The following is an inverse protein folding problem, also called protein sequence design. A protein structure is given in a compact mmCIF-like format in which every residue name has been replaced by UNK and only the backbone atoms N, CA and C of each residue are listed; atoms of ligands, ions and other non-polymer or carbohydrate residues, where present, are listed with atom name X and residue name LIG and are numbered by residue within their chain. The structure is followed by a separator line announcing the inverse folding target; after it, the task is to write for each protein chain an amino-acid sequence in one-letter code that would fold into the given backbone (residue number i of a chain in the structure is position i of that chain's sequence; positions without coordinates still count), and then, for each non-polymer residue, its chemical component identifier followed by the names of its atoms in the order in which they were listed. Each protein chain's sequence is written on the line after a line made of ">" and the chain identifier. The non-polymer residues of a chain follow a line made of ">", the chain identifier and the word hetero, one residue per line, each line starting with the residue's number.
data_IF_099370079627
#
_entry.id   IF_099370079627
#
_cell.length_a   1.000
_cell.length_b   1.000
_cell.length_c   1.000
_cell.angle_alpha   90.00
_cell.angle_beta   90.00
_cell.angle_gamma   90.00
#
_symmetry.space_group_name_H-M   'P 1'
#
loop_
_entity.id
_entity.type
_entity.pdbx_description
1 polymer ?
#
# COMPACT_ATOMS: atom_id res chain seq x y z
N UNK A 1 -30.46 9.69 -13.51
CA UNK A 1 -29.27 9.96 -12.59
C UNK A 1 -27.95 9.62 -13.14
N UNK A 2 -27.08 10.52 -13.53
CA UNK A 2 -25.94 10.08 -14.01
C UNK A 2 -25.53 9.29 -13.01
N UNK A 3 -24.22 8.61 -12.92
CA UNK A 3 -23.50 7.38 -11.78
C UNK A 3 -22.93 8.71 -11.15
N UNK A 4 -22.84 8.43 -9.88
CA UNK A 4 -21.95 9.19 -8.42
C UNK A 4 -20.46 9.15 -9.31
N UNK A 5 -19.78 10.16 -9.93
CA UNK A 5 -18.16 10.09 -10.03
C UNK A 5 -17.51 10.19 -8.11
N UNK A 6 -16.91 9.25 -8.15
CA UNK A 6 -16.09 9.83 -7.04
C UNK A 6 -14.99 11.08 -7.10
N UNK A 7 -15.18 11.98 -6.38
CA UNK A 7 -13.93 12.90 -6.10
C UNK A 7 -13.30 12.57 -5.40
N UNK A 8 -12.00 12.94 -5.51
CA UNK A 8 -10.79 12.65 -4.44
C UNK A 8 -10.89 13.72 -3.82
N UNK A 9 -9.89 13.33 -2.37
CA UNK A 9 -9.74 14.03 -1.20
C UNK A 9 -8.13 14.94 -2.05
N UNK A 10 -8.55 16.37 -2.08
CA UNK A 10 -7.09 17.23 -2.25
C UNK A 10 -6.24 16.93 -0.99
N UNK A 11 -6.45 17.03 -0.12
CA UNK A 11 -6.01 17.24 1.42
C UNK A 11 -5.34 15.53 1.72
N UNK A 12 -6.07 14.89 1.28
CA UNK A 12 -5.10 13.14 1.26
C UNK A 12 -3.70 13.18 0.60
N UNK A 13 -3.57 14.31 -0.44
CA UNK A 13 -2.50 14.54 -1.36
C UNK A 13 -1.27 15.10 -0.80
N UNK A 14 -1.97 16.00 -0.02
CA UNK A 14 -0.91 17.10 1.22
C UNK A 14 -0.04 16.59 1.72
N UNK A 15 1.22 16.77 1.78
CA UNK A 15 2.02 16.53 2.94
C UNK A 15 2.12 17.10 3.87
N UNK A 16 1.60 16.88 5.20
CA UNK A 16 1.40 17.32 6.36
C UNK A 16 2.84 17.37 7.33
N UNK A 17 3.04 18.74 7.74
CA UNK A 17 4.63 18.90 7.74
C UNK A 17 5.00 18.28 9.13
N UNK A 18 4.15 17.22 9.95
CA UNK A 18 4.26 17.37 11.20
C UNK A 18 4.71 15.59 10.45
N UNK A 19 4.42 15.24 9.61
CA UNK A 19 4.39 13.93 9.19
C UNK A 19 5.79 14.10 8.42
N UNK A 20 6.32 15.02 7.57
CA UNK A 20 7.53 15.14 6.45
C UNK A 20 8.33 15.66 7.00
N UNK A 21 8.71 16.26 8.58
CA UNK A 21 9.42 16.18 9.50
C UNK A 21 10.13 15.22 10.31
N UNK A 22 8.78 14.20 10.96
CA UNK A 22 9.10 12.90 11.50
C UNK A 22 9.95 11.58 10.47
N UNK A 23 9.47 11.87 8.88
CA UNK A 23 10.09 11.51 8.02
C UNK A 23 12.07 11.46 7.70
N UNK A 24 11.68 12.88 7.60
CA UNK A 24 13.16 13.73 7.87
C UNK A 24 14.36 13.21 9.19
N UNK A 25 13.14 13.21 10.15
CA UNK A 25 14.26 12.82 11.10
C UNK A 25 14.10 10.97 11.37
N UNK A 26 13.62 10.58 11.17
CA UNK A 26 14.04 9.20 11.10
C UNK A 26 14.60 8.60 9.84
N UNK A 27 14.32 9.60 8.53
CA UNK A 27 16.19 9.30 7.68
C UNK A 27 17.12 9.77 8.14
N UNK A 28 17.54 10.86 8.44
CA UNK A 28 18.48 11.28 9.15
C UNK A 28 18.99 9.97 10.41
N UNK A 29 18.18 9.69 10.99
CA UNK A 29 18.35 8.81 12.21
C UNK A 29 19.14 8.15 11.36
N UNK A 30 18.68 6.98 10.37
CA UNK A 30 18.91 5.60 9.77
C UNK A 30 20.33 6.49 8.86
N UNK A 31 20.60 7.50 9.09
CA UNK A 31 21.95 7.49 7.72
C UNK A 31 23.17 7.94 8.66
N UNK A 32 22.75 8.37 10.31
CA UNK A 32 24.07 8.78 10.91
C UNK A 32 23.98 6.94 11.33
N UNK A 33 23.10 6.18 11.78
CA UNK A 33 23.24 5.19 12.40
C UNK A 33 24.12 3.77 11.64
N UNK A 34 23.60 4.08 9.90
CA UNK A 34 24.17 2.95 9.02
C UNK A 34 25.52 3.44 8.94
N UNK A 35 26.03 4.76 9.50
CA UNK A 35 27.63 5.09 8.99
C UNK A 35 27.93 5.03 7.38
N UNK A 36 26.46 5.26 6.33
CA UNK A 36 26.84 5.54 5.07
C UNK A 36 26.63 7.08 4.78
N UNK A 37 27.09 7.12 3.00
CA UNK A 37 27.05 8.40 2.59
C UNK A 37 26.04 9.03 2.07
N UNK A 38 24.63 7.25 1.95
CA UNK A 38 23.72 7.91 1.34
C UNK A 38 22.34 6.46 2.28
N UNK A 39 21.33 6.76 1.50
CA UNK A 39 20.50 5.64 2.23
C UNK A 39 19.99 5.26 0.83
N UNK A 40 20.12 3.97 1.35
CA UNK A 40 20.23 2.50 -0.06
C UNK A 40 18.36 2.15 0.39
N UNK A 41 18.02 1.59 -0.43
CA UNK A 41 17.01 0.63 -0.52
C UNK A 41 16.84 -0.10 1.17
N UNK A 42 17.82 -1.35 1.39
CA UNK A 42 17.80 -1.76 2.27
C UNK A 42 17.72 -1.34 3.84
N UNK A 43 17.55 -0.12 4.03
CA UNK A 43 17.50 0.78 4.84
C UNK A 43 16.06 1.25 5.10
N UNK A 44 15.18 1.34 4.07
CA UNK A 44 14.08 1.75 4.14
C UNK A 44 12.80 0.83 5.50
N UNK A 45 13.21 -0.32 5.36
CA UNK A 45 12.58 -1.34 6.56
C UNK A 45 12.60 -0.57 7.62
N UNK A 46 13.95 0.30 8.06
CA UNK A 46 14.61 0.88 9.40
C UNK A 46 13.55 2.19 9.94
N UNK A 47 13.79 2.68 8.41
CA UNK A 47 13.13 4.09 8.38
C UNK A 47 11.47 4.31 8.95
N UNK A 48 10.90 2.72 7.95
CA UNK A 48 9.20 2.59 8.55
C UNK A 48 9.16 1.97 9.68
N UNK A 49 10.28 1.59 10.26
CA UNK A 49 9.67 0.80 12.10
C UNK A 49 10.15 1.82 12.59
N UNK A 50 11.20 2.73 12.41
CA UNK A 50 11.85 4.14 13.09
C UNK A 50 10.16 5.20 13.24
N UNK A 51 9.65 5.14 12.42
CA UNK A 51 8.25 5.71 12.01
C UNK A 51 6.97 5.15 12.64
N UNK A 52 7.00 3.83 13.44
CA UNK A 52 6.32 2.71 13.90
C UNK A 52 5.22 2.46 12.45
N UNK A 53 5.06 2.50 11.83
CA UNK A 53 4.57 2.19 10.57
C UNK A 53 3.98 0.28 10.86
N UNK A 54 2.74 0.39 11.36
CA UNK A 54 2.68 -1.18 11.08
C UNK A 54 2.87 -2.35 9.90
N UNK A 55 3.30 -3.19 10.39
CA UNK A 55 3.57 -4.02 9.15
C UNK A 55 2.99 -4.58 8.11
N UNK A 56 1.78 -4.69 8.58
CA UNK A 56 0.97 -4.82 7.43
C UNK A 56 0.75 -4.14 6.35
N UNK A 57 1.13 -3.00 6.43
CA UNK A 57 1.20 -1.60 5.47
C UNK A 57 2.79 -1.73 4.27
N UNK A 58 3.78 -2.34 5.11
CA UNK A 58 5.14 -2.64 4.67
C UNK A 58 5.35 -3.79 4.25
N UNK A 59 4.94 -4.90 4.42
CA UNK A 59 5.37 -6.14 4.50
C UNK A 59 5.59 -6.52 3.00
N UNK A 60 4.75 -5.92 1.61
CA UNK A 60 4.47 -5.76 0.25
C UNK A 60 6.11 -5.31 -0.23
N UNK A 61 6.82 -4.47 0.58
CA UNK A 61 7.82 -3.40 0.19
C UNK A 61 9.15 -4.39 0.80
N UNK A 62 8.93 -4.89 1.97
CA UNK A 62 10.00 -5.29 2.55
C UNK A 62 10.68 -6.93 1.75
N UNK A 63 9.62 -7.60 1.51
CA UNK A 63 9.53 -8.30 0.28
C UNK A 63 10.10 -8.01 -0.94
N UNK A 64 9.88 -7.29 -1.46
CA UNK A 64 10.28 -6.66 -2.86
C UNK A 64 11.67 -5.93 -2.71
N UNK A 65 12.28 -5.42 -1.63
CA UNK A 65 13.40 -5.20 -1.42
C UNK A 65 14.16 -6.24 -0.58
N UNK A 66 13.55 -7.45 -0.22
CA UNK A 66 14.66 -8.61 -0.06
C UNK A 66 14.98 -9.26 -1.31
N UNK A 67 13.55 -9.52 -2.15
CA UNK A 67 13.62 -10.29 -3.24
C UNK A 67 14.99 -9.46 -4.35
N UNK A 68 14.81 -8.07 -4.18
CA UNK A 68 15.88 -7.25 -5.41
C UNK A 68 17.13 -7.53 -4.99
N UNK A 69 17.74 -7.79 -3.66
CA UNK A 69 18.71 -7.85 -3.15
C UNK A 69 19.10 -9.38 -2.96
N UNK A 70 18.03 -10.67 -2.88
CA UNK A 70 18.78 -12.59 -3.12
C UNK A 70 19.22 -12.05 -4.81
N UNK A 71 18.08 -11.52 -5.70
CA UNK A 71 18.32 -11.67 -7.29
C UNK A 71 19.32 -11.31 -7.69
N UNK A 72 19.87 -9.55 -7.14
CA UNK A 72 21.01 -9.32 -7.67
C UNK A 72 22.50 -10.15 -7.44
N UNK A 73 22.49 -10.91 -6.51
CA UNK A 73 23.64 -12.27 -6.17
C UNK A 73 23.08 -12.74 -6.76
N UNK A 74 22.18 -13.78 -7.42
CA UNK A 74 21.96 -14.47 -8.30
C UNK A 74 21.98 -14.70 -9.46
N UNK A 75 22.04 -13.86 -10.18
CA UNK A 75 22.09 -13.23 -11.75
C UNK A 75 21.33 -13.90 -12.81
N UNK A 76 19.87 -14.01 -12.17
CA UNK A 76 18.42 -14.73 -12.80
C UNK A 76 17.68 -13.69 -12.88
N UNK A 77 17.58 -12.76 -13.44
CA UNK A 77 16.64 -12.08 -13.68
C UNK A 77 15.62 -12.63 -15.39
N UNK A 78 14.57 -13.31 -14.38
CA UNK A 78 13.41 -13.70 -15.06
C UNK A 78 12.59 -12.55 -15.10
N UNK A 79 11.97 -12.53 -16.45
CA UNK A 79 10.59 -11.61 -16.44
C UNK A 79 9.32 -12.22 -15.66
N UNK A 80 9.41 -12.06 -14.77
CA UNK A 80 8.31 -12.32 -13.52
C UNK A 80 7.69 -11.34 -13.06
N UNK A 81 6.41 -11.14 -12.40
CA UNK A 81 5.37 -10.02 -12.01
C UNK A 81 6.38 -9.47 -10.85
N UNK A 82 6.83 -10.90 -10.11
CA UNK A 82 8.00 -9.74 -9.10
C UNK A 82 8.73 -8.87 -9.38
N UNK A 83 9.32 -9.14 -10.73
CA UNK A 83 10.18 -8.37 -11.08
C UNK A 83 9.80 -7.16 -11.51
N UNK A 84 8.53 -7.36 -12.28
CA UNK A 84 7.68 -5.75 -12.69
C UNK A 84 7.25 -5.25 -11.22
N UNK A 85 7.08 -5.64 -10.25
CA UNK A 85 6.50 -4.86 -9.32
C UNK A 85 8.05 -4.54 -8.07
N UNK A 86 9.16 -5.00 -8.16
CA UNK A 86 10.49 -4.55 -7.85
C UNK A 86 10.99 -3.09 -8.64
N UNK A 87 10.92 -2.95 -10.16
CA UNK A 87 11.03 -2.32 -10.64
C UNK A 87 10.52 -1.13 -10.30
N UNK A 88 8.92 -1.77 -10.57
CA UNK A 88 8.16 -0.27 -9.80
C UNK A 88 8.40 0.56 -8.76
N UNK A 89 8.59 0.09 -7.54
CA UNK A 89 9.10 -0.08 -6.38
C UNK A 89 10.25 1.06 -6.46
N UNK A 90 11.64 0.27 -7.51
CA UNK A 90 12.70 1.06 -7.37
C UNK A 90 12.53 2.33 -8.26
N UNK A 91 11.04 2.58 -8.98
CA UNK A 91 11.28 3.58 -9.79
C UNK A 91 10.68 5.05 -8.86
N UNK A 92 9.89 4.21 -7.99
CA UNK A 92 8.91 5.39 -6.97
C UNK A 92 9.35 5.29 -6.03
N UNK A 93 11.04 4.87 -5.31
CA UNK A 93 11.42 4.98 -4.03
C UNK A 93 12.56 4.94 -4.50
N UNK A 94 13.46 5.42 -5.61
CA UNK A 94 15.29 5.60 -5.65
C UNK A 94 15.47 6.32 -6.68
N UNK A 95 16.50 7.38 -6.81
CA UNK A 95 16.97 7.99 -7.51
C UNK A 95 16.82 7.66 -9.41
N UNK A 96 15.82 7.55 -9.91
CA UNK A 96 15.55 7.60 -11.71
C UNK A 96 16.10 8.59 -12.34
N UNK A 97 17.32 7.66 -13.23
CA UNK A 97 17.66 8.87 -14.15
C UNK A 97 17.47 7.83 -15.97
N UNK A 98 16.97 8.91 -16.55
CA UNK A 98 16.57 8.26 -18.36
C UNK A 98 17.77 8.35 -19.00
N UNK A 99 18.30 7.89 -19.26
CA UNK A 99 19.85 7.90 -20.36
C UNK A 99 19.32 7.07 -21.56
N UNK A 100 19.35 7.33 -22.54
CA UNK A 100 19.27 7.42 -23.77
C UNK A 100 17.85 6.13 -24.41
N UNK A 101 16.52 6.75 -23.28
CA UNK A 101 15.45 6.47 -23.16
C UNK A 101 15.11 5.23 -22.61
N UNK A 102 16.44 4.45 -21.89
CA UNK A 102 15.98 3.14 -20.94
C UNK A 102 16.07 4.07 -19.49
N UNK A 103 15.14 3.96 -18.61
CA UNK A 103 15.25 4.21 -17.14
C UNK A 103 15.96 3.33 -16.42
N UNK A 104 16.98 4.09 -16.02
CA UNK A 104 18.67 3.70 -14.95
C UNK A 104 18.16 3.90 -13.92
N UNK A 105 18.06 2.96 -13.04
CA UNK A 105 17.65 2.79 -11.38
C UNK A 105 18.46 2.88 -10.36
N UNK A 106 18.92 3.81 -9.83
CA UNK A 106 19.60 3.62 -8.18
C UNK A 106 19.04 2.31 -6.92
N UNK A 107 20.04 2.08 -5.87
CA UNK A 107 19.32 1.37 -5.00
C UNK A 107 19.61 2.60 -4.32
N UNK A 108 20.17 4.09 -4.49
CA UNK A 108 19.81 4.79 -3.30
C UNK A 108 18.39 5.70 -3.50
N UNK A 109 17.82 5.86 -2.55
CA UNK A 109 16.77 6.78 -2.03
C UNK A 109 16.57 8.01 -2.27
N UNK A 110 15.32 8.49 -3.04
CA UNK A 110 15.29 9.53 -3.56
C UNK A 110 14.38 9.88 -2.27
N UNK A 111 14.69 11.04 -1.04
CA UNK A 111 14.09 11.21 -0.33
C UNK A 111 12.52 12.34 -0.39
N UNK A 112 12.54 12.79 -1.70
CA UNK A 112 11.31 13.57 -2.09
C UNK A 112 10.11 12.70 -1.95
N UNK A 113 10.68 11.17 -2.61
CA UNK A 113 9.47 10.40 -3.12
C UNK A 113 9.06 9.43 -1.95
N UNK A 114 10.53 9.62 -0.85
CA UNK A 114 10.40 9.08 0.48
C UNK A 114 8.97 9.72 1.39
N UNK A 115 9.29 10.98 1.49
CA UNK A 115 8.33 11.95 1.91
C UNK A 115 7.09 11.75 1.38
N UNK A 116 6.83 11.56 0.36
CA UNK A 116 5.06 11.49 -0.41
C UNK A 116 4.79 10.41 -0.11
N UNK A 117 5.78 9.17 -0.12
CA UNK A 117 4.95 7.76 -0.04
C UNK A 117 5.21 7.52 1.39
N UNK A 118 6.08 7.91 2.39
CA UNK A 118 6.23 8.17 4.22
C UNK A 118 5.20 8.61 4.57
N UNK A 119 4.70 10.04 3.92
CA UNK A 119 3.27 10.73 4.40
C UNK A 119 1.99 9.66 4.24
N UNK A 120 1.81 8.89 3.45
CA UNK A 120 0.60 8.33 3.25
C UNK A 120 0.61 7.05 4.29
N UNK A 121 1.92 6.54 4.22
CA UNK A 121 1.94 5.32 5.52
C UNK A 121 1.79 5.99 6.91
N UNK A 122 1.78 7.18 7.70
CA UNK A 122 2.06 8.01 8.17
C UNK A 122 0.48 8.16 8.34
N UNK A 123 -0.10 8.87 7.42
CA UNK A 123 -1.12 8.65 7.76
C UNK A 123 -2.30 7.50 8.04
N UNK A 124 -2.02 5.82 7.50
CA UNK A 124 -2.29 4.89 7.78
C UNK A 124 -1.93 4.61 9.11
N UNK A 125 -0.49 4.77 9.81
CA UNK A 125 -0.06 4.70 11.15
C UNK A 125 -1.39 5.07 12.20
N UNK A 126 -1.33 6.71 12.37
CA UNK A 126 -2.53 7.61 12.69
C UNK A 126 -3.70 6.65 12.94
N UNK A 127 -4.41 6.65 11.81
CA UNK A 127 -5.59 6.15 11.68
C UNK A 127 -5.82 4.23 12.10
N UNK A 128 -4.66 3.76 12.49
CA UNK A 128 -4.87 2.67 12.40
C UNK A 128 -5.66 1.46 12.83
N UNK A 129 -6.51 2.04 14.04
CA UNK A 129 -7.38 1.72 14.72
C UNK A 129 -8.58 2.09 14.24
N UNK A 130 -8.91 2.74 13.43
CA UNK A 130 -10.18 2.71 12.57
C UNK A 130 -10.37 2.16 11.09
N UNK A 131 -9.14 2.19 10.71
CA UNK A 131 -9.07 1.31 9.29
C UNK A 131 -9.09 -0.11 9.94
N UNK A 132 -8.94 -0.42 10.61
CA UNK A 132 -8.90 -1.79 11.18
C UNK A 132 -10.02 -2.12 11.97
N UNK A 133 -11.14 -1.49 12.58
CA UNK A 133 -12.10 -1.76 12.57
C UNK A 133 -13.02 -1.56 11.75
N UNK A 134 -12.99 -0.32 10.64
CA UNK A 134 -13.70 -0.75 8.98
C UNK A 134 -13.60 -1.95 8.47
N UNK A 135 -11.95 -2.22 8.53
CA UNK A 135 -11.61 -3.32 7.58
C UNK A 135 -12.56 -4.44 8.28
N UNK A 136 -12.44 -4.82 9.56
CA UNK A 136 -13.31 -5.84 10.05
C UNK A 136 -14.71 -5.97 9.85
N UNK A 137 -15.70 -4.51 9.60
CA UNK A 137 -16.93 -4.98 9.39
C UNK A 137 -16.75 -5.91 7.88
N UNK A 138 -15.92 -5.34 6.76
CA UNK A 138 -15.84 -6.09 5.60
C UNK A 138 -15.86 -7.68 5.57
N UNK A 139 -14.67 -7.61 6.65
CA UNK A 139 -14.09 -8.94 6.20
C UNK A 139 -15.62 -9.80 7.04
N UNK A 140 -15.90 -9.49 8.27
CA UNK A 140 -17.15 -10.43 8.65
C UNK A 140 -18.24 -10.42 7.93
N UNK A 141 -18.48 -8.96 7.09
CA UNK A 141 -19.89 -9.20 6.10
C UNK A 141 -19.67 -10.47 4.55
N UNK A 142 -18.13 -10.33 4.60
CA UNK A 142 -17.71 -11.27 3.45
C UNK A 142 -18.29 -12.34 3.83
N UNK A 143 -17.83 -13.07 5.18
CA UNK A 143 -17.99 -14.61 5.96
C UNK A 143 -19.22 -14.59 6.43
N UNK A 144 -19.89 -13.84 6.71
CA UNK A 144 -21.54 -14.05 7.07
C UNK A 144 -21.88 -15.08 6.39
N UNK A 145 -21.85 -14.68 5.28
CA UNK A 145 -22.69 -15.58 4.53
C UNK A 145 -22.53 -16.85 3.72
N UNK A 146 -21.45 -17.08 4.17
CA UNK A 146 -20.77 -18.76 4.07
C UNK A 146 -20.68 -19.45 5.60
N UNK A 147 -20.53 -18.96 6.23
CA UNK A 147 -19.93 -20.17 7.49
C UNK A 147 -21.18 -19.70 8.59
N UNK A 148 -22.21 -20.05 9.32
CA UNK A 148 -22.77 -19.45 10.60
C UNK A 148 -22.17 -19.64 11.97
N UNK A 149 -20.91 -19.43 11.94
CA UNK A 149 -19.64 -19.86 12.71
C UNK A 149 -19.50 -18.01 13.35
N UNK A 150 -19.72 -17.79 13.93
CA UNK A 150 -19.33 -15.94 14.39
C UNK A 150 -18.31 -16.34 15.51
N UNK A 151 -17.61 -17.41 15.63
CA UNK A 151 -16.12 -16.99 16.49
C UNK A 151 -15.34 -16.15 15.83
N UNK A 152 -15.17 -14.86 16.88
CA UNK A 152 -14.36 -13.68 16.40
C UNK A 152 -13.33 -13.90 15.62
N UNK A 153 -13.25 -13.12 14.37
CA UNK A 153 -11.69 -12.69 13.82
C UNK A 153 -10.47 -12.65 14.68
N UNK A 154 -9.69 -13.37 14.48
CA UNK A 154 -8.25 -13.48 15.17
C UNK A 154 -7.51 -12.03 14.23
N UNK A 155 -7.33 -11.11 15.62
CA UNK A 155 -6.51 -10.13 14.86
C UNK A 155 -5.45 -10.11 13.55
N UNK A 156 -5.29 -11.48 13.84
CA UNK A 156 -4.07 -11.56 12.49
C UNK A 156 -4.71 -12.22 11.20
N UNK A 157 -5.85 -13.02 11.31
CA UNK A 157 -6.32 -12.86 10.29
C UNK A 157 -7.26 -12.20 9.75
N UNK A 158 -7.17 -11.40 10.57
CA UNK A 158 -7.99 -10.19 9.75
C UNK A 158 -7.09 -9.42 8.93
N UNK A 159 -5.76 -9.29 9.40
CA UNK A 159 -4.71 -8.23 9.18
C UNK A 159 -4.17 -8.85 7.39
N UNK A 160 -4.55 -10.11 7.65
CA UNK A 160 -4.05 -10.97 6.17
C UNK A 160 -5.18 -11.29 5.74
N UNK A 161 -6.59 -11.03 6.08
CA UNK A 161 -7.55 -11.64 4.73
C UNK A 161 -7.77 -10.36 3.91
N UNK A 162 -7.85 -10.92 2.63
CA UNK A 162 -7.62 -10.12 1.00
C UNK A 162 -9.45 -10.63 0.54
N UNK A 163 -9.81 -9.37 0.15
CA UNK A 163 -11.18 -9.92 -0.26
C UNK A 163 -11.58 -9.75 -2.07
N UNK A 164 -12.00 -10.99 -2.66
CA UNK A 164 -12.08 -10.72 -3.92
C UNK A 164 -13.83 -10.25 -4.78
N UNK A 165 -13.66 -9.92 -5.82
CA UNK A 165 -14.94 -9.24 -6.03
C UNK A 165 -16.15 -10.35 -5.71
N UNK A 166 -15.76 -11.38 -6.05
CA UNK A 166 -17.22 -11.91 -5.34
C UNK A 166 -17.85 -11.81 -3.75
N UNK A 167 -16.12 -11.70 -3.02
CA UNK A 167 -16.80 -10.89 -1.86
C UNK A 167 -17.17 -10.24 -1.53
N UNK A 168 -16.70 -8.54 -2.13
CA UNK A 168 -17.23 -7.56 -2.24
C UNK A 168 -18.30 -7.39 -2.75
N UNK A 169 -18.90 -8.33 -3.28
CA UNK A 169 -20.40 -8.38 -4.41
C UNK A 169 -21.29 -8.92 -3.24
N UNK A 170 -20.63 -9.67 -2.10
CA UNK A 170 -21.38 -10.54 -0.85
C UNK A 170 -21.71 -9.54 0.50
N UNK A 171 -20.57 -8.21 0.23
CA UNK A 171 -20.49 -7.33 1.11
C UNK A 171 -21.71 -6.08 0.87
N UNK A 172 -21.85 -5.97 -0.69
CA UNK A 172 -22.67 -5.33 -1.06
C UNK A 172 -24.27 -5.51 -1.07
N UNK A 173 -24.47 -6.60 -0.98
CA UNK A 173 -25.07 -7.44 -0.96
C UNK A 173 -26.19 -7.55 0.65
N UNK A 174 -25.39 -7.65 1.75
CA UNK A 174 -25.07 -7.65 3.23
C UNK A 174 -25.57 -6.46 3.82
N UNK A 175 -24.90 -5.28 3.05
CA UNK A 175 -24.86 -3.87 3.43
C UNK A 175 -26.50 -3.58 2.90
N UNK A 176 -27.15 -3.92 2.08
CA UNK A 176 -28.62 -3.54 1.17
C UNK A 176 -27.86 -2.53 -0.12
N UNK A 177 -27.00 -2.17 -0.43
CA UNK A 177 -26.26 -1.62 -1.42
C UNK A 177 -26.78 -1.60 -2.72
N UNK A 178 -28.00 -1.96 -2.82
CA UNK A 178 -27.93 -3.30 -4.41
C UNK A 178 -27.97 -1.85 -5.33
N UNK A 179 -28.54 -0.72 -4.83
CA UNK A 179 -28.58 0.87 -5.93
C UNK A 179 -27.00 0.86 -6.35
N UNK A 180 -26.01 0.74 -5.52
CA UNK A 180 -24.42 1.10 -6.17
C UNK A 180 -24.25 -0.03 -7.51
N UNK A 181 -23.60 1.09 -8.46
CA UNK A 181 -23.07 0.19 -9.48
C UNK A 181 -21.99 -0.35 -9.04
N UNK A 182 -21.66 -1.93 -9.32
CA UNK A 182 -20.78 -2.51 -9.27
C UNK A 182 -19.10 -2.18 -10.29
N UNK A 183 -19.31 -1.05 -10.63
CA UNK A 183 -18.24 -0.31 -11.45
C UNK A 183 -17.90 0.37 -9.95
N UNK A 184 -18.59 1.02 -8.70
CA UNK A 184 -17.31 0.91 -7.98
C UNK A 184 -16.70 0.02 -7.04
N UNK A 185 -17.29 -1.09 -6.89
CA UNK A 185 -16.59 -2.33 -6.77
C UNK A 185 -15.39 -2.51 -7.34
N UNK A 186 -15.20 -2.71 -8.86
CA UNK A 186 -14.24 -2.14 -9.72
C UNK A 186 -13.22 -1.74 -9.10
N UNK A 187 -13.70 0.03 -9.10
CA UNK A 187 -12.55 1.16 -8.71
C UNK A 187 -11.84 0.53 -7.66
N UNK A 188 -12.78 -0.03 -6.88
CA UNK A 188 -12.32 -0.53 -5.31
C UNK A 188 -11.50 -1.65 -5.51
N UNK A 189 -11.55 -2.27 -6.39
CA UNK A 189 -10.84 -3.55 -7.02
C UNK A 189 -8.97 -2.76 -7.84
N UNK A 190 -9.09 -1.62 -8.64
CA UNK A 190 -8.48 -1.03 -9.18
C UNK A 190 -7.57 -0.25 -8.30
N UNK A 191 -8.07 0.74 -7.20
CA UNK A 191 -6.93 1.36 -6.11
C UNK A 191 -6.32 0.01 -5.67
N UNK A 192 -6.56 -0.98 -5.86
CA UNK A 192 -5.67 -2.32 -4.75
C UNK A 192 -3.89 -2.43 -5.32
N UNK A 193 -3.47 -1.85 -5.84
CA UNK A 193 -2.42 -1.55 -6.98
C UNK A 193 -1.52 -0.70 -6.99
N UNK A 194 -2.52 0.55 -7.87
CA UNK A 194 -2.07 1.72 -7.87
C UNK A 194 -3.12 2.42 -7.03
N UNK A 195 -2.22 3.67 -6.87
CA UNK A 195 -3.14 4.74 -6.27
C UNK A 195 -4.13 5.39 -7.74
N UNK A 196 -5.61 6.10 -7.82
CA UNK A 196 -5.82 7.13 -8.66
C UNK A 196 -4.79 7.62 -9.33
N UNK A 197 -3.82 7.85 -9.19
CA UNK A 197 -2.75 9.03 -9.86
C UNK A 197 -1.55 8.13 -10.45
N UNK A 198 -1.51 6.37 -10.40
CA UNK A 198 -0.95 5.50 -11.62
C UNK A 198 0.37 5.30 -10.12
N UNK A 199 0.61 5.95 -9.41
CA UNK A 199 1.53 5.52 -8.08
C UNK A 199 1.30 3.96 -7.77
N UNK A 200 2.12 2.80 -7.89
CA UNK A 200 1.93 1.85 -7.08
C UNK A 200 2.16 2.21 -5.73
N UNK A 201 1.29 1.49 -5.19
CA UNK A 201 0.86 1.17 -3.64
C UNK A 201 1.03 0.21 -3.04
N UNK A 202 0.73 -0.95 -3.80
CA UNK A 202 0.84 -2.32 -3.41
C UNK A 202 1.89 -3.14 -3.82
N UNK A 203 2.96 -3.55 -3.94
CA UNK A 203 3.35 -3.92 -4.55
C UNK A 203 3.39 -6.11 -4.19
N UNK A 204 2.27 -6.29 -3.75
CA UNK A 204 2.20 -7.87 -3.70
C UNK A 204 1.63 -8.42 -4.72
N UNK A 205 2.78 -9.29 -5.69
CA UNK A 205 2.15 -9.78 -7.38
C UNK A 205 1.25 -10.48 -7.46
N UNK A 206 0.22 -10.13 -8.04
CA UNK A 206 -0.90 -10.76 -8.14
C UNK A 206 -0.43 -11.75 -8.98
N UNK A 207 -1.06 -12.63 -8.03
CA UNK A 207 -0.81 -14.18 -7.90
C UNK A 207 -2.32 -15.00 -8.03
N UNK A 208 -3.09 -14.73 -7.83
CA UNK A 208 -4.80 -15.07 -7.89
C UNK A 208 -5.85 -14.28 -8.35
N UNK A 209 -5.39 -13.06 -9.10
CA UNK A 209 -6.73 -11.83 -9.46
C UNK A 209 -6.24 -11.18 -8.56
N UNK A 210 -7.92 -9.96 -8.85
CA UNK A 210 -7.72 -8.62 -8.32
C UNK A 210 -8.33 -8.88 -6.88
N UNK A 211 -7.58 -8.48 -5.86
CA UNK A 211 -7.96 -8.75 -4.71
C UNK A 211 -7.53 -7.41 -3.66
N UNK A 212 -8.61 -7.45 -2.43
CA UNK A 212 -8.07 -5.56 -1.68
C UNK A 212 -7.84 -6.72 -0.47
N UNK A 213 -6.74 -5.99 0.26
CA UNK A 213 -6.02 -6.17 1.44
C UNK A 213 -6.56 -5.07 2.48
N UNK A 214 -5.92 -5.13 3.39
CA UNK A 214 -5.96 -4.16 4.77
C UNK A 214 -5.63 -2.80 4.39
N UNK A 215 -4.23 -2.34 3.35
CA UNK A 215 -3.50 -1.34 2.90
C UNK A 215 -4.12 -1.09 1.79
N UNK A 216 -4.78 -1.49 0.58
CA UNK A 216 -5.60 -1.35 -0.42
C UNK A 216 -6.54 -0.43 0.06
N UNK A 217 -7.61 -0.97 1.61
CA UNK A 217 -8.39 -0.58 2.12
C UNK A 217 -8.19 0.98 2.61
N UNK A 218 -6.62 0.97 3.09
CA UNK A 218 -6.96 2.55 3.57
C UNK A 218 -6.14 3.41 3.20
N UNK A 219 -6.08 3.06 1.74
CA UNK A 219 -5.90 4.11 0.60
C UNK A 219 -6.90 4.30 0.01
N UNK A 220 -8.08 3.82 -0.09
CA UNK A 220 -9.71 3.84 -0.55
C UNK A 220 -10.04 4.61 0.98
N UNK A 221 -10.08 4.45 1.78
CA UNK A 221 -10.34 5.42 2.93
C UNK A 221 -9.82 6.80 2.18
N UNK A 222 -8.20 7.10 2.66
CA UNK A 222 -7.55 8.22 2.02
C UNK A 222 -8.28 8.70 1.11
N UNK A 223 -8.66 8.37 0.17
CA UNK A 223 -8.93 8.84 -1.69
C UNK A 223 -10.47 9.66 -1.06
N UNK A 224 -10.96 9.11 -0.33
CA UNK A 224 -12.50 9.29 -0.14
C UNK A 224 -12.11 10.19 1.03
N UNK A 225 -11.28 11.25 1.74
CA UNK A 225 -11.06 11.94 2.57
C UNK A 225 -11.50 11.45 3.87
N UNK A 226 -11.50 9.89 4.64
CA UNK A 226 -11.53 9.97 5.46
C UNK A 226 -10.19 9.99 6.34
N UNK A 227 -9.34 9.37 5.92
CA UNK A 227 -7.94 9.77 6.44
C UNK A 227 -7.58 11.30 6.44
N UNK A 228 -8.09 12.25 6.50
CA UNK A 228 -7.94 13.67 6.39
C UNK A 228 -7.61 14.66 7.68
#
# INVERSE_FOLDING_TARGET
>A
MAPLRFAKSEAYAQVDAEAERQILDAYAETLDESNSEDIYLKHLPIIFHKLNIPHCFTRDIDNCIQWFYDIHFYDSASDSHKSRSVQSLLRQLTLTTTRGGEQDVSDVVDIDKVILFGNRLVKFRDHFPEIKNAWRLFVEASKKKSSGNSNGLRDSDLIDSKLTLKDLRSIKGYLELDDISDSILIDMLGCGTTTLEGQVLNYEGISGGLEVGIKDFAEILGQIGQLD
#
